data_IF_333947215524
#
_entry.id   IF_333947215524
#
_cell.length_a   1.000
_cell.length_b   1.000
_cell.length_c   1.000
_cell.angle_alpha   90.00
_cell.angle_beta   90.00
_cell.angle_gamma   90.00
#
_symmetry.space_group_name_H-M   'P 1'
#
loop_
_entity.id
_entity.type
_entity.pdbx_description
1 polymer ?
#
# COMPACT_ATOMS: atom_id res chain seq x y z
N UNK A 1 24.17 -24.05 -0.60
CA UNK A 1 23.64 -23.24 0.71
C UNK A 1 23.18 -21.83 0.19
N UNK A 2 21.97 -21.66 0.58
CA UNK A 2 21.46 -20.47 0.12
C UNK A 2 22.09 -18.84 0.67
N UNK A 3 22.69 -17.98 -0.09
CA UNK A 3 23.05 -17.03 0.24
C UNK A 3 21.78 -15.86 0.24
N UNK A 4 21.11 -15.65 0.88
CA UNK A 4 20.09 -14.65 0.36
C UNK A 4 20.63 -13.47 1.72
N UNK A 5 21.30 -12.57 0.67
CA UNK A 5 21.82 -11.51 1.18
C UNK A 5 20.58 -10.59 1.47
N UNK A 6 20.28 -10.55 2.59
CA UNK A 6 19.04 -9.54 2.93
C UNK A 6 19.41 -8.19 3.23
N UNK A 7 19.29 -7.38 1.88
CA UNK A 7 19.55 -5.77 2.11
C UNK A 7 18.75 -5.63 3.25
N UNK A 8 19.46 -4.84 4.35
CA UNK A 8 18.33 -4.12 5.25
C UNK A 8 18.30 -2.88 4.64
N UNK A 9 17.48 -2.71 4.20
CA UNK A 9 16.99 -0.74 3.49
C UNK A 9 15.90 -1.04 4.49
N UNK A 10 16.29 0.54 5.28
CA UNK A 10 15.34 0.59 5.95
C UNK A 10 13.86 0.58 6.08
N UNK A 11 13.10 -0.51 7.23
CA UNK A 11 11.61 -0.59 7.20
C UNK A 11 10.87 0.53 6.97
N UNK A 12 10.33 0.59 5.84
CA UNK A 12 8.92 2.59 6.14
C UNK A 12 7.98 1.73 6.57
N UNK A 13 7.20 1.86 7.36
CA UNK A 13 5.88 1.94 7.43
C UNK A 13 4.95 2.09 6.96
N UNK A 14 3.83 1.73 6.13
CA UNK A 14 3.07 2.31 5.78
C UNK A 14 2.37 3.42 5.69
N UNK A 15 2.56 3.49 7.46
CA UNK A 15 1.86 4.92 7.64
C UNK A 15 2.96 6.18 7.37
N UNK A 16 4.24 5.89 7.02
CA UNK A 16 5.39 6.99 6.76
C UNK A 16 5.37 7.27 5.27
N UNK A 17 4.50 6.10 4.77
CA UNK A 17 4.07 6.44 2.95
C UNK A 17 3.18 7.76 3.27
N UNK A 18 3.83 8.40 2.02
CA UNK A 18 3.21 9.72 1.51
C UNK A 18 2.33 9.33 0.93
N UNK A 19 0.89 10.52 1.32
CA UNK A 19 -0.72 10.64 1.20
C UNK A 19 -0.70 10.87 -0.24
N UNK A 20 -0.35 10.18 -1.42
CA UNK A 20 -0.15 9.87 -2.86
C UNK A 20 -0.38 8.43 -3.26
N UNK A 21 -1.06 8.13 -4.37
CA UNK A 21 -1.08 6.75 -5.53
C UNK A 21 0.06 6.59 -5.55
N UNK A 22 1.26 7.44 -5.91
CA UNK A 22 2.41 6.94 -6.58
C UNK A 22 3.30 6.89 -5.72
N UNK A 23 3.82 6.86 -4.52
CA UNK A 23 4.70 6.55 -3.20
C UNK A 23 3.74 5.45 -2.96
N UNK A 24 2.46 4.86 -2.48
CA UNK A 24 1.70 3.77 -2.39
C UNK A 24 2.54 2.72 -3.35
N UNK A 25 2.39 2.92 -4.40
CA UNK A 25 2.59 2.04 -5.73
C UNK A 25 4.33 2.13 -5.54
N UNK A 26 4.82 2.55 -5.03
CA UNK A 26 6.47 2.18 -4.51
C UNK A 26 6.51 1.43 -3.94
N UNK A 27 5.68 1.65 -2.81
CA UNK A 27 6.28 1.62 -1.37
C UNK A 27 5.70 -0.23 -1.77
N UNK A 28 4.81 -0.07 -2.19
CA UNK A 28 3.84 -1.81 -2.51
C UNK A 28 4.93 -2.76 -3.27
N UNK A 29 5.20 -1.95 -4.56
CA UNK A 29 6.52 -3.05 -5.24
C UNK A 29 7.89 -3.49 -4.64
N UNK A 30 8.05 -2.96 -3.66
CA UNK A 30 9.21 -3.16 -2.38
C UNK A 30 8.72 -3.92 -1.70
N UNK A 31 7.95 -4.08 -0.86
CA UNK A 31 7.34 -5.08 -0.33
C UNK A 31 7.02 -6.30 -0.95
N UNK A 32 6.06 -6.19 -2.18
CA UNK A 32 5.66 -7.15 -2.90
C UNK A 32 7.18 -8.11 -3.71
N UNK A 33 7.86 -7.33 -3.73
CA UNK A 33 9.11 -8.41 -4.80
C UNK A 33 8.93 -7.72 -6.00
N UNK A 34 7.75 -6.91 -6.52
CA UNK A 34 7.43 -7.42 -7.83
C UNK A 34 6.05 -5.77 -8.34
N UNK A 35 6.19 -5.91 -9.30
CA UNK A 35 5.06 -4.55 -9.47
C UNK A 35 3.50 -4.62 -9.66
N UNK A 36 2.97 -4.11 -8.12
CA UNK A 36 1.61 -3.67 -8.06
C UNK A 36 1.34 -2.76 -8.53
N UNK A 37 -0.32 -2.77 -9.08
CA UNK A 37 -0.91 -1.82 -9.75
C UNK A 37 -2.29 -1.89 -9.26
N UNK A 38 -2.90 -0.43 -9.26
CA UNK A 38 -4.38 -0.37 -9.05
C UNK A 38 -5.17 -0.98 -10.04
N UNK A 39 -5.85 -1.31 -9.34
CA UNK A 39 -6.76 -2.46 -10.12
C UNK A 39 -8.24 -1.19 -9.95
N UNK A 40 -8.53 -0.38 -9.17
CA UNK A 40 -9.72 0.55 -9.13
C UNK A 40 -9.53 0.93 -8.13
N UNK A 41 -9.70 2.66 -8.15
CA UNK A 41 -10.48 3.79 -7.02
C UNK A 41 -11.89 4.10 -7.13
N UNK A 42 -12.30 3.80 -5.78
CA UNK A 42 -13.77 4.56 -5.66
C UNK A 42 -14.34 4.93 -4.30
N UNK A 43 -15.13 5.95 -4.01
CA UNK A 43 -15.64 6.42 -2.76
C UNK A 43 -16.42 4.92 -2.59
N UNK A 44 -16.16 4.92 -1.37
CA UNK A 44 -16.54 3.35 -0.84
C UNK A 44 -17.57 4.36 0.43
N UNK A 45 -18.99 3.98 0.07
CA UNK A 45 -20.05 4.80 1.33
C UNK A 45 -20.14 3.73 2.29
N UNK A 46 -19.66 2.72 2.53
CA UNK A 46 -18.97 1.73 3.89
C UNK A 46 -17.91 2.49 4.79
N UNK A 47 -17.19 3.09 4.10
CA UNK A 47 -15.73 3.43 4.95
C UNK A 47 -16.25 5.15 4.70
N UNK A 48 -16.65 5.52 4.01
CA UNK A 48 -16.85 7.09 3.71
C UNK A 48 -15.72 7.98 3.57
N UNK A 49 -15.31 7.22 2.41
CA UNK A 49 -13.80 7.83 1.74
C UNK A 49 -13.30 7.22 0.91
N UNK A 50 -12.26 7.72 0.12
CA UNK A 50 -11.82 6.74 -0.88
C UNK A 50 -10.86 5.53 -0.75
N UNK A 51 -11.28 4.92 -1.52
CA UNK A 51 -10.69 3.37 -1.35
C UNK A 51 -10.24 2.83 -2.51
N UNK A 52 -8.49 2.15 -2.33
CA UNK A 52 -7.90 1.82 -3.91
C UNK A 52 -7.64 0.19 -3.48
N UNK A 53 -8.29 -0.30 -4.64
CA UNK A 53 -8.18 -1.87 -4.82
C UNK A 53 -6.82 -1.79 -5.64
N UNK A 54 -6.19 -2.91 -5.17
CA UNK A 54 -4.67 -3.14 -5.51
C UNK A 54 -4.73 -5.06 -6.03
N UNK A 55 -3.47 -5.24 -7.34
CA UNK A 55 -3.55 -6.17 -7.75
C UNK A 55 -2.84 -7.15 -6.60
N UNK A 56 -2.56 -6.78 -5.51
CA UNK A 56 -2.06 -7.74 -4.79
C UNK A 56 -3.13 -8.31 -3.97
N UNK A 57 -4.42 -7.79 -4.23
CA UNK A 57 -5.13 -8.18 -2.79
C UNK A 57 -6.06 -7.72 -1.94
N UNK A 58 -5.01 -6.71 -2.00
CA UNK A 58 -5.61 -5.88 -0.57
C UNK A 58 -6.34 -4.21 -1.06
N UNK A 59 -6.50 -4.11 0.05
CA UNK A 59 -7.51 -2.44 -0.44
C UNK A 59 -7.08 -1.80 0.62
N UNK A 60 -6.65 -0.49 0.10
CA UNK A 60 -5.93 0.70 1.01
C UNK A 60 -6.57 1.78 0.79
N UNK A 61 -6.43 2.79 1.83
CA UNK A 61 -7.43 4.10 2.24
C UNK A 61 -6.64 4.72 3.02
N UNK A 62 -7.11 6.24 3.19
CA UNK A 62 -6.39 6.92 3.46
C UNK A 62 -7.23 7.19 5.36
N UNK A 63 -6.71 7.55 6.47
CA UNK A 63 -7.50 7.09 7.57
C UNK A 63 -7.47 9.21 7.76
N UNK A 64 -7.86 9.59 8.90
CA UNK A 64 -8.03 11.08 9.25
C UNK A 64 -6.77 11.28 9.66
N UNK A 65 -5.52 10.74 9.70
CA UNK A 65 -4.79 11.51 9.91
C UNK A 65 -3.62 11.61 8.53
N UNK A 66 -4.76 11.23 7.44
CA UNK A 66 -3.23 11.61 5.95
C UNK A 66 -2.52 9.94 5.94
N UNK A 67 -2.73 9.18 6.86
CA UNK A 67 -1.63 8.00 6.75
C UNK A 67 -2.74 6.30 6.01
N UNK A 68 -1.39 5.66 5.45
CA UNK A 68 -2.40 4.69 4.65
C UNK A 68 -2.35 3.36 5.57
N UNK A 69 -3.87 2.91 5.63
CA UNK A 69 -4.56 1.93 6.14
C UNK A 69 -4.38 0.59 5.28
N UNK A 70 -4.67 -0.37 5.87
CA UNK A 70 -5.08 -1.93 4.93
C UNK A 70 -6.67 -2.30 5.70
N UNK A 71 -7.73 -1.59 4.30
CA UNK A 71 -8.96 -2.37 4.66
C UNK A 71 -9.44 -3.99 4.66
N UNK A 72 -9.83 -4.16 5.84
CA UNK A 72 -10.18 -5.75 5.83
C UNK A 72 -11.62 -5.64 5.84
N UNK A 73 -12.21 -6.68 4.84
CA UNK A 73 -13.33 -6.63 4.42
C UNK A 73 -14.30 -7.51 5.24
#
# INVERSE_FOLDING_TARGET
MSSAFVREGEYQHLQDVTPNLSALLLYLRRENGGPVREVKSYHSEKHGREVFEMSDGLTYALNENNQWVILLH
#
